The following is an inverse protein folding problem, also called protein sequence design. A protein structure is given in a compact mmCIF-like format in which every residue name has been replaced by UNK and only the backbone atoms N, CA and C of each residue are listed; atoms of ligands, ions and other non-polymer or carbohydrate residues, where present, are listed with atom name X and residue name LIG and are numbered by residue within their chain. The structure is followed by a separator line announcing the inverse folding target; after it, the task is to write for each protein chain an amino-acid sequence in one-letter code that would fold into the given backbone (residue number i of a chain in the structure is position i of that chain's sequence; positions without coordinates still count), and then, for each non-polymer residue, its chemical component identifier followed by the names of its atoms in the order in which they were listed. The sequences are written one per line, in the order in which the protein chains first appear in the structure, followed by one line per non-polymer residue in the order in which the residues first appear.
data_IF_225551232261
#
_entry.id   IF_225551232261
#
_cell.length_a   1.000
_cell.length_b   1.000
_cell.length_c   1.000
_cell.angle_alpha   90.00
_cell.angle_beta   90.00
_cell.angle_gamma   90.00
#
_symmetry.space_group_name_H-M   'P 1'
#
loop_
_entity.id
_entity.type
_entity.pdbx_description
1 polymer ?
#
# COMPACT_ATOMS: atom_id res chain seq x y z
N UNK A 1 9.19 25.86 -14.94
CA UNK A 1 9.08 26.33 -13.20
C UNK A 1 9.46 25.51 -13.03
N UNK A 2 10.31 25.76 -11.69
CA UNK A 2 10.93 24.69 -10.85
C UNK A 2 9.94 23.60 -10.31
N UNK A 3 9.99 22.61 -10.01
CA UNK A 3 8.98 21.74 -9.51
C UNK A 3 8.91 21.99 -8.11
N UNK A 4 7.59 22.21 -6.69
CA UNK A 4 7.27 22.19 -5.65
C UNK A 4 7.97 20.41 -5.35
N UNK A 5 9.13 20.11 -4.74
CA UNK A 5 9.65 19.10 -4.09
C UNK A 5 8.41 18.24 -2.87
N UNK A 6 7.37 19.20 -1.86
CA UNK A 6 6.42 18.60 -1.76
C UNK A 6 5.00 18.41 -2.42
N UNK A 7 4.76 19.14 -3.83
CA UNK A 7 4.00 18.84 -4.25
C UNK A 7 4.35 17.68 -5.31
N UNK A 8 5.45 17.53 -5.35
CA UNK A 8 5.97 16.46 -5.56
C UNK A 8 5.66 15.02 -5.35
N UNK A 9 6.31 15.15 -3.92
CA UNK A 9 6.22 13.98 -3.04
C UNK A 9 4.98 13.52 -2.65
N UNK A 10 3.93 14.60 -2.41
CA UNK A 10 2.20 14.58 -2.12
C UNK A 10 1.84 13.31 -3.76
N UNK A 11 2.18 13.87 -4.51
CA UNK A 11 1.18 13.59 -5.66
C UNK A 11 2.11 12.38 -6.14
N UNK A 12 3.21 11.29 -5.64
CA UNK A 12 3.39 10.24 -5.95
C UNK A 12 2.76 9.67 -4.89
N UNK A 13 2.51 10.08 -3.91
CA UNK A 13 1.63 8.96 -2.64
C UNK A 13 0.16 8.97 -3.33
N UNK A 14 -0.30 9.96 -3.55
CA UNK A 14 -1.72 9.87 -4.30
C UNK A 14 -1.60 8.81 -5.22
N UNK A 15 -0.66 8.78 -6.18
CA UNK A 15 -0.61 7.27 -7.67
C UNK A 15 -0.53 6.41 -6.95
N UNK A 16 0.48 6.19 -6.16
CA UNK A 16 0.48 5.12 -5.08
C UNK A 16 -1.43 4.13 -4.75
N UNK A 17 -1.47 5.08 -3.66
CA UNK A 17 -2.64 4.53 -3.01
C UNK A 17 -3.59 4.39 -4.34
N UNK A 18 -3.45 5.42 -5.71
CA UNK A 18 -4.89 5.08 -6.49
C UNK A 18 -4.64 3.92 -7.24
N UNK A 19 -2.97 3.51 -7.20
CA UNK A 19 -2.58 2.12 -8.17
C UNK A 19 -3.35 1.28 -7.00
N UNK A 20 -2.86 1.08 -5.94
CA UNK A 20 -3.27 0.21 -5.18
C UNK A 20 -4.61 -0.29 -4.96
N UNK A 21 -5.62 1.22 -4.15
CA UNK A 21 -7.12 0.87 -4.55
C UNK A 21 -7.50 0.04 -5.75
N UNK A 22 -7.46 0.46 -6.83
CA UNK A 22 -8.00 -0.14 -8.12
C UNK A 22 -7.42 -1.86 -8.20
N UNK A 23 -6.83 -2.68 -7.46
CA UNK A 23 -6.47 -3.92 -7.00
C UNK A 23 -7.54 -4.66 -6.84
N UNK A 24 -8.16 -3.72 -5.93
CA UNK A 24 -9.42 -4.55 -4.98
C UNK A 24 -11.12 -4.46 -5.95
N UNK A 25 -10.84 -3.53 -7.23
CA UNK A 25 -12.33 -3.54 -7.61
C UNK A 25 -12.63 -4.42 -8.48
N UNK A 26 -14.05 -4.64 -8.35
CA UNK A 26 -14.73 -5.94 -9.02
C UNK A 26 -14.34 -7.77 -8.64
N UNK A 27 -13.63 -6.95 -7.56
CA UNK A 27 -13.45 -8.77 -7.06
C UNK A 27 -14.51 -8.77 -5.79
N UNK A 28 -14.69 -10.05 -5.47
CA UNK A 28 -15.45 -11.16 -4.63
C UNK A 28 -15.14 -10.40 -3.50
N UNK A 29 -15.87 -10.71 -2.27
CA UNK A 29 -15.54 -10.65 -0.99
C UNK A 29 -14.74 -11.55 -0.51
N UNK A 30 -14.73 -12.68 -1.07
CA UNK A 30 -13.70 -13.89 -0.91
C UNK A 30 -12.91 -13.63 -1.24
N UNK A 31 -12.50 -13.44 -2.44
CA UNK A 31 -11.36 -12.85 -3.10
C UNK A 31 -10.20 -11.95 -2.29
N UNK A 32 -11.32 -10.50 -2.27
CA UNK A 32 -10.23 -9.79 -0.86
C UNK A 32 -9.55 -10.27 0.10
N UNK A 33 -10.08 -11.12 0.54
CA UNK A 33 -10.03 -11.29 2.08
C UNK A 33 -9.56 -12.98 2.55
N UNK A 34 -9.34 -13.96 1.20
CA UNK A 34 -8.65 -15.41 1.85
C UNK A 34 -7.30 -14.66 1.59
N UNK A 35 -6.49 -15.48 2.62
CA UNK A 35 -4.74 -15.44 2.13
C UNK A 35 -4.94 -16.07 0.88
N UNK A 36 -3.98 -15.64 0.11
CA UNK A 36 -3.27 -15.56 -1.21
C UNK A 36 -1.96 -15.83 -1.05
N UNK A 37 -1.45 -15.96 -0.12
CA UNK A 37 0.58 -16.13 -0.20
C UNK A 37 0.19 -17.38 1.34
N UNK A 38 1.70 -18.19 1.31
CA UNK A 38 1.70 -18.99 2.53
C UNK A 38 2.05 -18.03 3.91
N UNK A 39 2.31 -16.88 4.02
CA UNK A 39 1.82 -16.20 4.85
C UNK A 39 0.76 -15.12 5.29
N UNK A 40 -0.29 -15.64 4.37
CA UNK A 40 -1.76 -15.04 4.83
C UNK A 40 -1.85 -13.93 4.10
N UNK A 41 -1.12 -13.57 3.06
CA UNK A 41 -1.26 -11.97 2.55
C UNK A 41 -2.24 -11.82 1.91
N UNK A 42 -3.70 -10.79 2.09
CA UNK A 42 -4.80 -10.75 1.44
C UNK A 42 -4.79 -9.32 1.33
N UNK A 43 -5.74 -8.78 0.19
CA UNK A 43 -5.99 -7.97 -0.38
C UNK A 43 -6.49 -6.32 0.86
N UNK A 44 -7.56 -6.92 1.32
CA UNK A 44 -8.32 -5.91 2.18
C UNK A 44 -7.75 -5.72 3.28
N UNK A 45 -7.00 -6.85 3.88
CA UNK A 45 -5.74 -6.77 4.71
C UNK A 45 -4.82 -5.48 4.50
N UNK A 46 -3.87 -5.83 3.37
CA UNK A 46 -2.97 -4.85 3.12
C UNK A 46 -4.03 -3.39 3.37
N UNK A 47 -5.25 -3.17 2.49
CA UNK A 47 -5.69 -2.03 3.09
C UNK A 47 -6.14 -1.44 3.80
N UNK A 48 -6.28 -2.08 5.36
CA UNK A 48 -6.44 -1.95 6.82
C UNK A 48 -5.18 -1.55 7.17
N UNK A 49 -4.43 -2.33 7.16
CA UNK A 49 -2.86 -1.72 6.97
C UNK A 49 -2.40 -0.68 6.77
N UNK A 50 -2.79 -0.57 5.30
CA UNK A 50 -1.77 0.66 4.76
C UNK A 50 -2.56 1.86 5.58
N UNK A 51 -4.28 1.78 5.86
CA UNK A 51 -4.76 3.04 6.47
C UNK A 51 -4.33 3.33 7.98
N UNK A 52 -3.70 2.32 8.42
CA UNK A 52 -3.69 2.81 10.26
C UNK A 52 -1.89 3.00 10.12
N UNK A 53 -1.37 2.45 9.46
CA UNK A 53 0.43 3.17 8.89
C UNK A 53 -0.16 4.54 8.60
N UNK A 54 -1.04 5.36 7.54
CA UNK A 54 -0.68 6.63 7.28
C UNK A 54 -1.31 7.33 8.56
N UNK A 55 -2.15 6.60 8.95
CA UNK A 55 -2.96 7.43 10.14
C UNK A 55 -1.63 7.78 11.35
N UNK A 56 -0.97 6.40 11.55
CA UNK A 56 0.24 6.58 12.49
C UNK A 56 1.04 7.72 11.84
N UNK A 57 1.40 7.09 10.37
CA UNK A 57 2.96 8.52 10.56
C UNK A 57 2.26 10.04 10.11
N UNK A 58 1.30 9.94 9.48
CA UNK A 58 1.11 11.32 9.41
C UNK A 58 -0.07 11.90 10.25
N UNK A 59 -0.03 11.01 11.34
CA UNK A 59 -0.79 11.06 12.98
C UNK A 59 -0.23 11.44 13.72
N UNK A 60 0.14 10.55 14.66
CA UNK A 60 0.54 10.50 15.86
C UNK A 60 2.22 11.00 15.59
N UNK A 61 2.69 10.29 14.72
CA UNK A 61 4.41 10.55 14.42
C UNK A 61 4.94 12.31 14.44
N UNK A 62 3.76 13.03 14.02
CA UNK A 62 3.64 14.40 13.70
C UNK A 62 2.88 15.05 14.99
N UNK A 63 2.06 14.63 16.07
CA UNK A 63 1.87 14.84 16.99
C UNK A 63 0.46 15.74 16.88
N UNK A 64 -0.76 15.00 15.46
CA UNK A 64 -1.46 15.24 15.22
C UNK A 64 -2.38 13.82 15.43
N UNK A 65 -3.02 13.26 16.58
CA UNK A 65 -3.49 12.09 16.47
C UNK A 65 -4.70 11.43 15.85
N UNK A 66 -4.79 10.53 14.90
CA UNK A 66 -5.98 10.28 14.23
C UNK A 66 -7.10 10.56 15.14
N UNK A 67 -8.46 10.49 14.78
CA UNK A 67 -9.63 10.79 15.47
C UNK A 67 -9.72 9.15 16.03
N UNK A 68 -9.51 8.77 15.12
CA UNK A 68 -10.30 6.79 15.34
C UNK A 68 -9.38 6.42 15.94
N UNK A 69 -9.17 5.31 16.66
CA UNK A 69 -8.41 4.41 17.43
C UNK A 69 -8.81 3.02 16.56
N UNK A 70 -7.54 2.30 16.66
CA UNK A 70 -7.12 0.98 15.93
C UNK A 70 -8.19 0.16 16.78
N UNK A 71 -8.66 -1.24 16.10
CA UNK A 71 -9.40 -1.67 16.59
C UNK A 71 -8.91 -3.32 17.23
N UNK A 72 -7.48 -2.85 17.17
CA UNK A 72 -6.59 -4.15 17.53
C UNK A 72 -5.16 -3.53 18.41
N UNK A 73 -4.52 -4.99 18.89
CA UNK A 73 -3.29 -4.54 19.42
C UNK A 73 -2.48 -5.49 19.43
N UNK A 74 -1.13 -4.71 18.42
CA UNK A 74 -0.09 -5.28 18.02
C UNK A 74 1.08 -5.78 18.98
N UNK A 75 0.48 -5.58 20.07
CA UNK A 75 1.55 -6.32 21.42
C UNK A 75 0.91 -7.79 21.26
N UNK A 76 -0.47 -7.67 21.40
CA UNK A 76 -1.03 -8.91 21.54
C UNK A 76 -1.17 -9.78 20.29
N UNK A 77 -1.44 -9.31 19.09
CA UNK A 77 -1.69 -10.29 18.08
C UNK A 77 -0.63 -9.47 16.64
N UNK A 78 0.84 -9.46 16.64
CA UNK A 78 1.44 -8.39 15.53
C UNK A 78 0.97 -8.44 13.86
N UNK A 79 -0.28 -9.22 13.66
CA UNK A 79 -0.85 -9.15 12.30
C UNK A 79 -2.07 -9.07 12.44
N UNK A 80 -2.82 -8.22 13.23
CA UNK A 80 -4.03 -8.05 13.40
C UNK A 80 -4.47 -6.96 12.51
N UNK A 81 -3.33 -6.10 12.05
CA UNK A 81 -4.09 -4.96 11.17
C UNK A 81 -3.95 -5.96 9.83
N UNK A 82 -3.33 -7.04 9.48
CA UNK A 82 -3.30 -7.34 8.03
C UNK A 82 -4.05 -8.25 7.44
N UNK A 83 -5.19 -8.27 8.15
CA UNK A 83 -6.80 -9.03 7.82
C UNK A 83 -7.42 -8.45 8.74
N UNK A 84 -8.69 -8.31 7.57
CA UNK A 84 -10.42 -7.63 7.96
C UNK A 84 -11.08 -9.03 9.00
N UNK A 85 -11.71 -8.73 10.09
CA UNK A 85 -12.78 -9.76 10.55
C UNK A 85 -13.81 -9.80 9.53
N UNK A 86 -14.57 -11.10 10.20
CA UNK A 86 -15.89 -11.13 10.03
C UNK A 86 -16.80 -10.11 10.23
N UNK A 87 -16.49 -9.09 10.96
CA UNK A 87 -17.34 -8.05 11.49
C UNK A 87 -16.98 -6.79 10.93
N UNK A 88 -15.70 -6.84 10.12
CA UNK A 88 -15.22 -5.40 9.90
C UNK A 88 -15.87 -5.08 7.80
N UNK A 89 -16.72 -4.71 7.53
CA UNK A 89 -17.39 -5.18 6.36
C UNK A 89 -16.00 -4.44 5.36
N UNK A 90 -16.55 -4.80 4.33
CA UNK A 90 -15.21 -3.83 3.02
C UNK A 90 -15.36 -2.69 3.00
N UNK A 91 -16.88 -2.23 3.18
CA UNK A 91 -16.85 -0.91 3.18
C UNK A 91 -16.50 -0.52 4.17
N UNK A 92 -16.08 -0.76 5.15
CA UNK A 92 -15.92 -0.20 6.62
C UNK A 92 -14.42 0.06 6.60
N UNK A 93 -13.72 -1.31 6.01
CA UNK A 93 -12.50 -0.69 5.84
C UNK A 93 -11.87 0.00 4.60
N UNK A 94 -12.14 0.10 3.63
CA UNK A 94 -12.22 0.99 2.53
C UNK A 94 -12.84 2.82 2.86
N UNK A 95 -13.46 2.45 3.61
CA UNK A 95 -14.01 4.22 4.15
C UNK A 95 -13.21 4.47 5.33
N UNK A 96 -12.37 3.38 6.50
CA UNK A 96 -11.38 4.05 7.09
C UNK A 96 -10.23 4.51 6.31
N UNK A 97 -9.60 3.61 5.14
CA UNK A 97 -8.53 4.29 4.46
C UNK A 97 -8.96 5.41 3.43
N UNK A 98 -10.06 5.36 3.38
CA UNK A 98 -10.52 7.09 2.32
C UNK A 98 -10.16 8.10 3.69
N UNK A 99 -10.51 8.22 4.76
CA UNK A 99 -10.47 8.89 5.81
C UNK A 99 -9.12 9.11 6.56
N UNK A 100 -8.64 8.03 6.05
CA UNK A 100 -6.99 7.70 6.89
C UNK A 100 -6.14 8.83 6.00
N UNK A 101 -5.94 8.66 4.54
CA UNK A 101 -5.64 9.69 3.70
C UNK A 101 -6.05 10.74 3.16
N UNK A 102 -7.34 11.05 3.64
CA UNK A 102 -7.98 12.58 3.36
C UNK A 102 -7.50 13.22 4.80
N UNK A 103 -7.16 12.61 5.79
CA UNK A 103 -6.04 13.06 7.30
C UNK A 103 -4.95 13.14 7.14
N UNK A 104 -4.50 12.61 6.88
CA UNK A 104 -2.80 12.53 5.77
C UNK A 104 -2.57 13.62 4.62
N UNK A 105 -3.74 14.06 3.99
CA UNK A 105 -3.35 14.98 2.95
C UNK A 105 -3.34 16.28 3.40
N UNK A 106 -4.07 16.49 4.53
CA UNK A 106 -4.58 17.53 5.32
C UNK A 106 -3.12 17.82 6.12
N UNK A 107 -2.66 17.16 6.44
CA UNK A 107 -1.45 17.04 7.37
C UNK A 107 0.18 17.58 6.89
N UNK A 108 -0.39 16.74 5.39
CA UNK A 108 0.86 17.13 4.64
C UNK A 108 0.78 18.28 4.01
N UNK A 109 -0.50 18.74 3.79
CA UNK A 109 -0.95 20.34 3.21
C UNK A 109 -0.58 21.07 4.19
N UNK A 110 -0.81 21.31 5.29
CA UNK A 110 -0.38 22.05 6.62
C UNK A 110 1.06 22.25 6.98
N UNK A 111 1.59 21.09 7.14
CA UNK A 111 2.98 21.39 7.51
C UNK A 111 4.18 21.46 6.69
N UNK A 112 5.04 22.02 6.99
CA UNK A 112 6.44 22.11 5.63
C UNK A 112 7.01 20.94 6.02
N UNK A 113 8.05 20.96 4.53
CA UNK A 113 8.61 19.41 4.79
C UNK A 113 9.78 19.12 6.05
N UNK A 114 10.67 20.30 6.61
CA UNK A 114 11.10 19.98 7.46
C UNK A 114 10.42 20.33 9.07
N UNK A 115 8.89 19.96 8.96
CA UNK A 115 8.00 19.79 10.23
C UNK A 115 9.04 18.69 10.79
N UNK A 116 9.37 18.72 12.26
CA UNK A 116 9.59 17.85 13.14
C UNK A 116 9.04 16.26 13.54
N UNK A 117 9.02 14.97 13.08
CA UNK A 117 8.28 13.76 14.13
C UNK A 117 9.09 13.51 14.54
N UNK A 118 8.41 12.06 15.62
CA UNK A 118 9.04 10.90 15.99
C UNK A 118 8.31 10.01 15.67
N UNK A 119 9.07 8.73 15.20
CA UNK A 119 8.63 7.26 15.34
C UNK A 119 8.70 6.30 16.41
N UNK A 120 7.84 6.36 17.54
CA UNK A 120 8.23 5.86 18.59
C UNK A 120 8.33 4.24 18.37
N UNK A 121 8.20 3.42 17.15
CA UNK A 121 8.95 2.24 17.48
C UNK A 121 10.01 2.17 16.40
N UNK A 122 10.44 2.89 15.84
CA UNK A 122 11.61 2.84 15.32
C UNK A 122 12.88 2.93 16.51
N UNK A 123 14.37 2.36 15.82
CA UNK A 123 15.67 2.66 16.67
C UNK A 123 15.97 4.03 17.40
N UNK A 124 16.29 4.69 18.40
CA UNK A 124 16.52 5.25 19.03
C UNK A 124 17.28 6.78 17.80
N UNK A 125 18.43 5.95 17.03
CA UNK A 125 19.26 6.84 16.34
C UNK A 125 18.63 7.45 15.18
N UNK A 126 17.21 6.60 14.92
CA UNK A 126 16.68 7.24 13.88
C UNK A 126 14.89 7.52 14.12
N UNK A 127 14.92 7.66 15.36
CA UNK A 127 12.98 7.71 15.51
C UNK A 127 12.51 9.51 15.13
N UNK A 128 13.49 10.26 15.25
CA UNK A 128 13.31 11.66 15.00
C UNK A 128 13.76 11.97 13.87
N UNK A 129 12.16 12.19 13.29
CA UNK A 129 12.29 12.31 11.73
C UNK A 129 11.88 13.72 11.11
N UNK A 130 11.48 14.02 10.25
CA UNK A 130 10.83 15.06 9.58
C UNK A 130 9.66 15.02 8.62
N UNK A 131 8.82 15.21 8.22
CA UNK A 131 7.62 15.19 6.88
C UNK A 131 8.46 14.75 5.92
N UNK A 132 9.27 15.08 5.64
CA UNK A 132 9.37 15.08 4.19
C UNK A 132 10.18 13.53 4.38
N UNK A 133 10.91 13.00 5.36
CA UNK A 133 11.44 11.80 5.70
C UNK A 133 10.07 11.05 5.41
N UNK A 134 9.30 11.29 6.70
CA UNK A 134 8.08 10.18 6.59
C UNK A 134 7.32 10.53 4.90
N UNK A 135 7.37 11.05 4.19
CA UNK A 135 6.51 10.98 2.57
C UNK A 135 7.55 10.28 2.30
N UNK A 136 8.45 10.36 2.13
CA UNK A 136 9.46 9.05 1.57
C UNK A 136 9.18 7.97 1.91
N UNK A 137 9.26 8.10 3.14
CA UNK A 137 9.11 6.22 3.42
C UNK A 137 7.17 5.62 3.43
N UNK A 138 6.61 6.44 3.55
CA UNK A 138 5.00 6.10 2.90
C UNK A 138 5.12 5.39 1.79
N UNK A 139 5.50 6.70 0.51
CA UNK A 139 5.92 6.82 -0.90
C UNK A 139 6.18 4.90 -1.03
N UNK A 140 7.19 4.87 -0.46
CA UNK A 140 8.08 3.41 -0.54
C UNK A 140 7.25 2.14 0.29
N UNK A 141 6.48 2.82 1.13
CA UNK A 141 5.41 1.50 1.63
C UNK A 141 4.34 1.35 0.81
N UNK A 142 3.95 2.32 0.40
CA UNK A 142 2.32 1.98 -0.40
C UNK A 142 2.81 1.53 -1.77
N UNK A 143 3.75 1.70 -2.62
CA UNK A 143 4.43 1.20 -3.81
C UNK A 143 4.45 0.09 -3.59
N UNK A 144 5.48 -0.67 -1.86
CA UNK A 144 5.62 -1.99 -1.67
C UNK A 144 4.43 -2.82 -1.95
N UNK A 145 3.22 -2.46 -1.31
CA UNK A 145 2.43 -3.00 -0.74
C UNK A 145 1.34 -3.16 -2.17
N UNK A 146 1.60 -1.51 -3.08
CA UNK A 146 0.77 -1.95 -4.02
C UNK A 146 1.27 -2.73 -5.02
N UNK A 147 2.55 -3.22 -5.04
CA UNK A 147 3.30 -4.21 -6.22
C UNK A 147 2.97 -5.39 -5.72
N UNK A 148 2.81 -5.82 -3.89
CA UNK A 148 2.32 -7.11 -3.54
C UNK A 148 0.68 -7.45 -4.03
N UNK A 149 0.19 -6.48 -4.29
CA UNK A 149 -1.54 -6.67 -5.26
C UNK A 149 -1.52 -6.86 -6.34
N UNK A 150 -0.48 -6.30 -6.83
CA UNK A 150 -0.54 -6.58 -8.51
C UNK A 150 -0.22 -7.57 -8.69
N UNK A 151 0.95 -8.80 -8.17
CA UNK A 151 1.03 -9.85 -8.63
C UNK A 151 -0.22 -10.84 -7.73
N UNK A 152 -0.79 -10.16 -6.12
CA UNK A 152 -2.19 -11.18 -6.13
C UNK A 152 -3.04 -10.91 -7.07
N UNK A 153 -3.37 -9.97 -7.54
CA UNK A 153 -4.60 -9.04 -8.44
C UNK A 153 -4.53 -10.39 -9.35
N UNK A 154 -3.35 -10.06 -10.24
CA UNK A 154 -3.00 -10.76 -11.54
C UNK A 154 -3.33 -12.36 -11.41
N UNK A 155 -2.58 -12.97 -10.18
CA UNK A 155 -3.24 -14.75 -9.93
C UNK A 155 -4.45 -15.11 -9.80
N UNK A 156 -5.66 -13.66 -9.41
CA UNK A 156 -6.29 -14.06 -9.54
C UNK A 156 -7.84 -14.24 -10.39
N UNK A 157 -7.73 -13.36 -10.86
CA UNK A 157 -8.44 -12.51 -12.64
C UNK A 157 -7.36 -12.47 -13.59
N UNK A 158 -6.29 -12.55 -13.39
CA UNK A 158 -5.37 -11.84 -14.71
C UNK A 158 -5.47 -10.61 -15.15
N UNK A 159 -6.14 -9.38 -14.30
CA UNK A 159 -6.26 -8.18 -14.29
C UNK A 159 -4.78 -7.79 -14.01
N UNK A 160 -4.19 -6.91 -14.77
CA UNK A 160 -2.61 -6.74 -14.37
C UNK A 160 -2.46 -5.07 -15.13
N UNK A 161 -1.56 -4.59 -14.53
CA UNK A 161 -1.39 -3.39 -14.87
C UNK A 161 -1.08 -1.73 -14.08
N UNK A 162 -0.88 -0.81 -14.13
CA UNK A 162 -0.33 0.30 -13.05
C UNK A 162 -1.86 0.37 -12.56
N UNK A 163 -2.60 0.88 -13.17
CA UNK A 163 -3.99 1.56 -12.69
C UNK A 163 -4.99 1.54 -13.59
N UNK A 164 -6.29 1.79 -13.45
CA UNK A 164 -7.63 1.93 -14.14
C UNK A 164 -6.93 2.80 -14.98
N UNK A 165 -7.51 2.51 -16.47
CA UNK A 165 -7.62 3.49 -17.89
C UNK A 165 -5.76 3.53 -18.54
N UNK A 166 -4.82 3.48 -17.16
CA UNK A 166 -3.62 3.21 -17.94
C UNK A 166 -2.92 1.65 -17.42
N UNK A 167 -2.59 0.62 -17.62
CA UNK A 167 -1.96 -0.71 -18.09
C UNK A 167 -0.57 -0.37 -17.54
N UNK A 168 -0.05 0.35 -18.45
CA UNK A 168 1.79 0.61 -18.56
C UNK A 168 2.16 -0.55 -19.09
N UNK A 169 1.53 -1.49 -19.86
CA UNK A 169 1.99 -2.45 -20.37
C UNK A 169 1.79 -2.90 -22.11
N UNK A 170 2.94 -3.11 -22.82
CA UNK A 170 2.40 -3.21 -23.67
C UNK A 170 1.45 -4.31 -24.68
N UNK A 171 1.10 -4.11 -25.84
CA UNK A 171 0.45 -4.75 -26.80
C UNK A 171 1.23 -5.46 -27.46
N UNK A 172 0.97 -7.18 -26.81
CA UNK A 172 1.71 -7.92 -27.17
C UNK A 172 0.76 -9.47 -26.82
N UNK A 173 1.37 -10.55 -27.80
CA UNK A 173 0.95 -11.89 -27.55
C UNK A 173 1.33 -12.20 -26.02
N UNK A 174 0.93 -12.13 -24.94
CA UNK A 174 1.34 -12.76 -23.70
C UNK A 174 1.38 -14.41 -23.48
N UNK A 175 1.22 -15.27 -24.01
CA UNK A 175 1.10 -16.78 -23.64
C UNK A 175 2.37 -16.79 -24.77
N UNK A 176 2.77 -16.34 -26.02
CA UNK A 176 3.76 -16.03 -26.78
C UNK A 176 5.28 -15.70 -25.44
N UNK A 177 5.21 -14.48 -24.67
CA UNK A 177 6.35 -14.44 -24.27
C UNK A 177 6.27 -14.76 -23.00
N UNK A 178 5.22 -15.63 -22.44
CA UNK A 178 5.53 -16.52 -21.32
C UNK A 178 6.15 -17.39 -21.66
N UNK A 179 5.51 -18.15 -22.73
CA UNK A 179 6.15 -19.25 -23.39
C UNK A 179 8.00 -19.30 -23.60
N UNK A 180 8.32 -18.23 -24.28
CA UNK A 180 9.79 -17.76 -23.85
C UNK A 180 10.61 -17.61 -23.06
N UNK A 181 9.96 -17.49 -21.81
CA UNK A 181 10.49 -16.90 -20.87
C UNK A 181 10.66 -18.22 -20.02
N UNK A 182 9.48 -19.42 -19.96
CA UNK A 182 10.04 -20.79 -19.43
C UNK A 182 10.32 -21.29 -20.52
N UNK A 183 11.10 -21.46 -21.34
CA UNK A 183 11.88 -21.53 -22.22
C UNK A 183 13.17 -21.01 -21.83
N UNK A 184 13.49 -19.66 -21.54
CA UNK A 184 15.10 -19.43 -21.23
C UNK A 184 15.36 -19.84 -19.90
N UNK A 185 14.24 -19.90 -19.00
CA UNK A 185 14.21 -20.57 -17.67
C UNK A 185 14.98 -22.06 -17.79
N UNK A 186 14.14 -23.15 -18.82
CA UNK A 186 14.27 -24.21 -18.49
C UNK A 186 16.26 -24.09 -18.84
N UNK A 187 16.20 -23.67 -20.19
CA UNK A 187 17.42 -23.59 -20.84
C UNK A 187 18.55 -23.33 -19.73
N UNK A 188 18.43 -22.30 -18.93
CA UNK A 188 19.60 -21.86 -18.03
C UNK A 188 19.45 -22.91 -16.57
N UNK A 189 18.53 -23.82 -16.06
CA UNK A 189 18.53 -24.83 -15.62
C UNK A 189 18.71 -25.85 -15.35
N UNK A 190 19.19 -26.18 -17.12
CA UNK A 190 19.62 -27.67 -17.38
C UNK A 190 18.44 -28.18 -17.98
N UNK A 191 17.13 -28.05 -17.60
CA UNK A 191 16.43 -28.89 -17.63
C UNK A 191 15.45 -28.64 -19.18
N UNK A 192 16.23 -28.44 -20.52
CA UNK A 192 15.66 -28.48 -21.20
C UNK A 192 16.15 -29.49 -22.05
#
# INVERSE_FOLDING_TARGET
MASDPKADLHRYLKTARESFLWKLDGLSEYDVRRPLTPTGTNLLGLAKHLAWVEAGYFGDCLGRPFPEKAPFDLDADPNSDMFATADESRESVLGLFARATAFADTTIEELPLDAPGVVPWWPEERKYVTLHLLLVHEIAEVNRHAGHADILREGLDGVAGLRAGNSNLPEQDWQAYWDRLELEARKASGQA
#
